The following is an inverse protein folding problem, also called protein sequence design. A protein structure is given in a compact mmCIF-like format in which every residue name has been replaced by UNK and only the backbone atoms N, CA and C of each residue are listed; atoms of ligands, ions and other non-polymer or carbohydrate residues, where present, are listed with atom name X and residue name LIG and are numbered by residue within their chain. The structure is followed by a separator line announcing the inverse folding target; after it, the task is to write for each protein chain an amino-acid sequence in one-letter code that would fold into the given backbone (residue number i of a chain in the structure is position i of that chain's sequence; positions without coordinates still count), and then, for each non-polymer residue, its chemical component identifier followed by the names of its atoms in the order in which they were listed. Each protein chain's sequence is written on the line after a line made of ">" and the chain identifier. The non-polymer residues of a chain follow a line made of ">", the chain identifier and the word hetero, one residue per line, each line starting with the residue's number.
data_IF_785550872640
#
_entry.id   IF_785550872640
#
_cell.length_a   1.000
_cell.length_b   1.000
_cell.length_c   1.000
_cell.angle_alpha   90.00
_cell.angle_beta   90.00
_cell.angle_gamma   90.00
#
_symmetry.space_group_name_H-M   'P 1'
#
loop_
_entity.id
_entity.type
_entity.pdbx_description
1 polymer ?
#
# COMPACT_ATOMS: atom_id res chain seq x y z
N UNK A 1 -19.35 -26.76 9.34
CA UNK A 1 -19.35 -25.55 9.96
C UNK A 1 -18.94 -25.78 11.50
N UNK A 2 -18.20 -24.88 11.69
CA UNK A 2 -17.23 -25.18 13.19
C UNK A 2 -17.52 -23.99 13.58
N UNK A 3 -18.59 -23.07 14.41
CA UNK A 3 -18.59 -22.35 15.46
C UNK A 3 -17.69 -22.45 16.60
N UNK A 4 -16.77 -21.01 17.14
CA UNK A 4 -17.05 -21.22 18.91
C UNK A 4 -17.44 -20.33 19.33
N UNK A 5 -17.64 -20.56 21.08
CA UNK A 5 -18.18 -19.72 21.66
C UNK A 5 -16.96 -19.24 22.87
N UNK A 6 -16.77 -17.45 22.68
CA UNK A 6 -15.35 -17.59 23.77
C UNK A 6 -15.99 -16.94 24.95
N UNK A 7 -16.32 -16.92 25.99
CA UNK A 7 -16.89 -16.43 27.45
C UNK A 7 -15.69 -15.23 27.43
N UNK A 8 -16.55 -14.34 28.09
CA UNK A 8 -15.78 -12.96 28.09
C UNK A 8 -15.64 -12.87 29.65
N UNK A 9 -14.80 -13.84 30.22
CA UNK A 9 -14.36 -13.52 32.15
C UNK A 9 -12.59 -13.45 31.64
N UNK A 10 -12.16 -13.04 30.91
CA UNK A 10 -10.98 -13.14 31.10
C UNK A 10 -10.04 -14.67 31.24
N UNK A 11 -10.85 -15.48 31.27
CA UNK A 11 -10.46 -17.13 31.39
C UNK A 11 -10.95 -17.27 29.91
N UNK A 12 -9.31 -17.67 29.52
CA UNK A 12 -9.41 -18.15 27.80
C UNK A 12 -10.25 -19.37 27.35
N UNK A 13 -11.49 -19.72 27.95
CA UNK A 13 -12.30 -20.70 27.85
C UNK A 13 -13.24 -20.72 26.25
N UNK A 14 -12.66 -21.37 25.34
CA UNK A 14 -12.92 -21.50 24.42
C UNK A 14 -14.05 -23.02 23.81
N UNK A 15 -15.23 -22.65 23.82
CA UNK A 15 -16.00 -23.96 23.24
C UNK A 15 -16.31 -24.22 21.70
N UNK A 16 -16.07 -25.05 20.86
CA UNK A 16 -16.65 -25.88 19.91
C UNK A 16 -17.65 -26.30 19.57
N UNK A 17 -18.35 -25.57 18.91
CA UNK A 17 -20.04 -26.01 18.36
C UNK A 17 -19.97 -27.31 17.18
N UNK A 18 -20.16 -28.15 17.09
CA UNK A 18 -20.20 -28.84 16.22
C UNK A 18 -21.32 -29.39 15.79
N UNK A 19 -22.27 -29.83 16.55
CA UNK A 19 -23.74 -29.82 16.80
C UNK A 19 -24.32 -29.27 17.61
N UNK A 20 -24.19 -29.36 18.48
CA UNK A 20 -25.23 -28.75 19.59
C UNK A 20 -23.93 -28.41 21.16
N UNK A 21 -24.59 -27.17 21.75
CA UNK A 21 -23.84 -26.91 22.95
C UNK A 21 -25.32 -26.39 23.69
N UNK A 22 -24.79 -27.14 25.15
CA UNK A 22 -25.97 -27.05 26.21
C UNK A 22 -24.99 -26.13 26.99
N UNK A 23 -25.41 -24.85 27.43
CA UNK A 23 -24.69 -23.46 28.54
C UNK A 23 -25.67 -23.77 29.80
N UNK A 24 -24.82 -23.78 31.05
CA UNK A 24 -25.46 -23.71 32.43
C UNK A 24 -24.45 -23.87 33.22
N UNK A 25 -24.94 -24.08 34.80
CA UNK A 25 -24.27 -24.42 36.25
C UNK A 25 -24.04 -25.62 36.17
N UNK A 26 -25.20 -26.74 35.40
CA UNK A 26 -24.77 -28.18 35.29
C UNK A 26 -23.48 -28.55 34.59
N UNK A 27 -22.87 -30.16 35.82
CA UNK A 27 -21.80 -30.49 34.97
C UNK A 27 -22.19 -31.20 33.74
N UNK A 28 -23.41 -31.61 33.64
CA UNK A 28 -23.56 -32.27 32.36
C UNK A 28 -23.96 -31.22 30.90
N UNK A 29 -23.48 -30.28 31.21
CA UNK A 29 -23.96 -29.21 30.29
C UNK A 29 -22.51 -28.61 29.33
N UNK A 30 -22.07 -28.98 28.55
CA UNK A 30 -21.02 -29.06 27.55
C UNK A 30 -20.59 -27.71 27.55
N UNK A 31 -20.63 -26.87 27.55
CA UNK A 31 -20.23 -25.34 28.70
C UNK A 31 -20.74 -24.80 29.71
N UNK A 32 -19.98 -25.50 30.60
CA UNK A 32 -20.20 -25.26 32.14
C UNK A 32 -19.84 -23.58 32.40
N UNK A 33 -20.87 -22.82 32.43
CA UNK A 33 -21.11 -21.95 33.29
C UNK A 33 -20.61 -21.32 34.63
N UNK A 34 -20.20 -21.27 35.95
CA UNK A 34 -20.65 -21.37 36.93
C UNK A 34 -20.57 -19.39 37.40
N UNK A 35 -21.49 -18.90 37.17
CA UNK A 35 -21.77 -17.07 37.45
C UNK A 35 -23.25 -16.96 37.56
N UNK A 36 -23.05 -15.91 38.38
CA UNK A 36 -24.64 -15.37 39.08
C UNK A 36 -25.62 -15.48 37.92
N UNK A 37 -26.76 -15.72 38.42
CA UNK A 37 -27.54 -15.21 37.30
C UNK A 37 -28.36 -16.78 36.27
N UNK A 38 -27.01 -17.75 36.22
CA UNK A 38 -27.29 -18.59 34.99
C UNK A 38 -27.67 -19.92 35.83
N UNK A 39 -28.47 -20.16 35.22
CA UNK A 39 -29.57 -21.57 35.74
C UNK A 39 -28.95 -23.08 35.00
N UNK A 40 -28.97 -24.29 35.88
CA UNK A 40 -28.38 -25.33 35.29
C UNK A 40 -28.33 -26.07 34.04
N UNK A 41 -29.51 -25.61 33.21
CA UNK A 41 -29.29 -25.67 31.47
C UNK A 41 -30.16 -24.35 31.17
N UNK A 42 -29.27 -23.26 30.99
CA UNK A 42 -29.82 -22.24 30.87
C UNK A 42 -30.10 -22.00 29.56
N UNK A 43 -29.39 -22.43 28.39
CA UNK A 43 -29.83 -22.22 27.06
C UNK A 43 -28.56 -23.31 26.08
N UNK A 44 -29.47 -23.54 24.60
CA UNK A 44 -28.80 -24.41 23.89
C UNK A 44 -28.54 -23.39 22.83
N UNK A 45 -27.04 -24.12 22.06
CA UNK A 45 -27.00 -23.74 20.58
C UNK A 45 -26.12 -24.55 19.91
N UNK A 46 -27.10 -24.81 18.69
CA UNK A 46 -27.27 -25.42 17.84
C UNK A 46 -26.61 -25.09 16.42
N UNK A 47 -26.01 -26.38 15.88
CA UNK A 47 -26.18 -25.79 14.33
C UNK A 47 -27.31 -26.28 13.63
N UNK A 48 -28.36 -25.62 12.62
CA UNK A 48 -29.47 -25.87 11.37
C UNK A 48 -29.56 -25.52 10.84
N UNK A 49 -29.38 -25.91 9.63
CA UNK A 49 -29.20 -25.41 7.88
C UNK A 49 -28.30 -25.03 7.55
N UNK A 50 -27.10 -25.28 8.69
CA UNK A 50 -25.84 -24.42 8.28
C UNK A 50 -25.92 -22.73 9.05
N UNK A 51 -27.01 -22.77 9.41
CA UNK A 51 -27.11 -21.22 10.79
C UNK A 51 -26.57 -21.75 11.77
N UNK A 52 -25.87 -20.94 12.82
CA UNK A 52 -26.56 -21.50 14.27
C UNK A 52 -27.01 -20.42 14.95
N UNK A 53 -27.91 -21.32 15.38
CA UNK A 53 -28.82 -21.31 16.27
C UNK A 53 -28.60 -21.09 18.22
N UNK A 54 -29.74 -19.95 18.80
CA UNK A 54 -29.40 -20.04 19.95
C UNK A 54 -31.05 -20.39 20.66
N UNK A 55 -30.94 -21.15 21.67
CA UNK A 55 -32.74 -21.56 21.81
C UNK A 55 -32.38 -21.09 23.71
N UNK A 56 -33.20 -20.26 24.16
CA UNK A 56 -33.42 -19.96 25.98
C UNK A 56 -34.31 -21.16 25.82
N UNK A 57 -33.82 -21.88 27.38
CA UNK A 57 -34.54 -23.06 27.78
C UNK A 57 -35.31 -23.08 28.93
N UNK A 58 -36.04 -22.11 28.98
CA UNK A 58 -36.88 -21.22 29.83
C UNK A 58 -36.55 -21.05 30.95
N UNK A 59 -34.95 -20.02 30.66
CA UNK A 59 -34.17 -19.51 32.18
C UNK A 59 -35.21 -18.54 32.77
N UNK A 60 -35.33 -18.34 33.82
CA UNK A 60 -35.54 -17.16 34.72
C UNK A 60 -34.95 -15.65 34.66
N UNK A 61 -33.74 -15.76 34.37
CA UNK A 61 -32.88 -14.27 34.10
C UNK A 61 -33.28 -14.19 32.15
N UNK A 62 -33.36 -15.65 31.13
CA UNK A 62 -33.25 -15.02 30.06
C UNK A 62 -32.02 -14.97 29.25
N UNK A 63 -32.23 -15.69 28.44
CA UNK A 63 -31.22 -15.14 27.13
C UNK A 63 -31.16 -14.19 26.51
N UNK A 64 -29.84 -13.52 26.27
CA UNK A 64 -30.25 -11.86 25.20
C UNK A 64 -28.88 -12.43 24.05
N UNK A 65 -29.93 -11.68 23.15
CA UNK A 65 -28.11 -11.81 21.53
C UNK A 65 -28.27 -10.02 21.39
N UNK A 66 -27.10 -9.53 21.58
CA UNK A 66 -26.99 -8.09 21.60
C UNK A 66 -27.79 -7.05 21.72
N UNK A 67 -28.15 -7.97 23.40
CA UNK A 67 -28.91 -7.08 24.31
C UNK A 67 -30.14 -6.82 24.03
N UNK A 68 -31.26 -7.96 23.38
CA UNK A 68 -32.35 -7.89 22.99
C UNK A 68 -32.19 -9.75 23.92
N UNK A 69 -33.58 -9.15 24.34
CA UNK A 69 -34.17 -11.17 24.91
C UNK A 69 -34.45 -11.58 23.79
N UNK A 70 -34.08 -13.00 23.61
CA UNK A 70 -34.63 -14.12 22.74
C UNK A 70 -35.13 -15.53 23.52
N UNK A 71 -36.20 -15.82 22.81
CA UNK A 71 -36.49 -17.58 23.49
C UNK A 71 -35.44 -18.32 21.75
N UNK A 72 -35.26 -17.94 20.05
CA UNK A 72 -34.53 -18.68 19.77
C UNK A 72 -34.18 -17.39 18.69
N UNK A 73 -33.17 -17.61 18.42
CA UNK A 73 -32.64 -16.19 17.29
C UNK A 73 -31.05 -17.60 16.53
N UNK A 74 -30.89 -16.56 15.49
CA UNK A 74 -30.04 -16.89 14.80
C UNK A 74 -29.10 -16.18 15.17
N UNK A 75 -27.35 -16.61 15.42
CA UNK A 75 -26.58 -15.76 15.46
C UNK A 75 -25.75 -16.04 14.52
N UNK A 76 -25.05 -14.73 14.22
CA UNK A 76 -24.28 -14.32 13.57
C UNK A 76 -22.70 -14.16 14.11
N UNK A 77 -21.69 -14.22 13.19
CA UNK A 77 -20.33 -14.38 13.93
C UNK A 77 -19.96 -12.47 14.40
N UNK A 78 -19.38 -12.89 15.87
CA UNK A 78 -19.49 -11.15 16.56
C UNK A 78 -20.21 -10.65 17.36
N UNK A 79 -21.51 -11.73 17.12
CA UNK A 79 -22.74 -11.90 18.18
C UNK A 79 -22.57 -11.92 19.37
N UNK A 80 -23.17 -11.28 20.46
CA UNK A 80 -22.81 -10.88 21.69
C UNK A 80 -23.68 -11.78 22.22
N UNK A 81 -23.71 -12.82 22.90
CA UNK A 81 -24.52 -13.61 23.98
C UNK A 81 -24.76 -13.47 25.54
N UNK A 82 -25.69 -12.65 26.03
CA UNK A 82 -25.86 -12.37 27.48
C UNK A 82 -27.18 -13.89 28.14
N UNK A 83 -26.00 -14.48 28.70
CA UNK A 83 -26.83 -15.41 29.88
C UNK A 83 -26.39 -14.67 31.68
N UNK A 84 -27.38 -14.45 32.30
CA UNK A 84 -27.09 -14.17 33.69
C UNK A 84 -25.86 -13.08 33.43
N UNK A 85 -24.52 -13.08 34.55
CA UNK A 85 -23.23 -12.45 34.28
C UNK A 85 -22.18 -12.95 33.44
N UNK A 86 -22.53 -13.91 32.49
CA UNK A 86 -21.89 -14.73 31.65
C UNK A 86 -22.29 -13.77 29.99
N UNK A 87 -21.36 -13.36 29.61
CA UNK A 87 -21.04 -12.36 28.08
C UNK A 87 -20.39 -13.60 27.56
N UNK A 88 -20.66 -14.26 26.21
CA UNK A 88 -19.72 -14.56 25.54
C UNK A 88 -19.80 -14.33 23.64
N UNK A 89 -18.96 -14.18 22.55
CA UNK A 89 -19.15 -14.15 21.56
C UNK A 89 -19.05 -15.28 20.69
N UNK A 90 -19.53 -14.86 19.85
CA UNK A 90 -19.73 -15.97 18.75
C UNK A 90 -18.76 -15.77 17.70
N UNK A 91 -17.84 -16.84 17.22
CA UNK A 91 -16.79 -17.12 16.22
C UNK A 91 -16.66 -17.89 15.29
N UNK A 92 -17.26 -17.91 14.14
CA UNK A 92 -17.22 -18.69 12.94
C UNK A 92 -16.16 -18.80 12.14
N UNK A 93 -15.12 -20.53 12.80
CA UNK A 93 -14.31 -20.33 11.98
C UNK A 93 -13.97 -21.00 10.84
N UNK A 94 -15.12 -21.08 9.96
CA UNK A 94 -15.10 -21.37 8.64
C UNK A 94 -15.18 -19.68 8.02
N UNK A 95 -15.35 -18.74 8.51
CA UNK A 95 -15.09 -17.51 8.13
C UNK A 95 -13.89 -17.27 8.11
N UNK A 96 -13.33 -17.43 6.92
CA UNK A 96 -11.59 -17.66 6.79
C UNK A 96 -11.49 -16.10 6.92
N UNK A 97 -11.03 -15.63 8.12
CA UNK A 97 -10.52 -14.02 8.18
C UNK A 97 -9.36 -14.47 7.07
N UNK A 98 -9.49 -14.04 5.93
CA UNK A 98 -8.63 -13.51 4.55
C UNK A 98 -7.61 -12.85 4.74
N UNK A 99 -6.29 -13.25 5.55
CA UNK A 99 -5.43 -12.42 6.46
C UNK A 99 -4.94 -11.49 5.20
N UNK A 100 -5.06 -10.11 5.44
CA UNK A 100 -4.72 -9.13 4.40
C UNK A 100 -3.03 -9.77 3.49
N UNK A 101 -3.62 -9.73 2.18
CA UNK A 101 -1.76 -10.15 1.90
C UNK A 101 -0.76 -9.29 1.85
N UNK A 102 -0.94 -8.08 2.65
CA UNK A 102 0.41 -7.52 3.07
C UNK A 102 0.83 -7.62 4.77
N UNK A 103 1.98 -7.93 5.43
CA UNK A 103 2.23 -7.63 6.60
C UNK A 103 3.48 -6.59 6.40
N UNK A 104 3.88 -6.02 7.84
CA UNK A 104 4.62 -5.18 8.35
C UNK A 104 5.29 -5.60 9.15
N UNK A 105 6.76 -4.92 9.45
CA UNK A 105 7.34 -5.35 10.70
C UNK A 105 7.05 -4.08 11.12
N UNK A 106 6.40 -2.74 10.78
CA UNK A 106 6.41 -1.90 11.98
C UNK A 106 5.02 -2.27 12.45
N UNK A 107 5.08 -2.61 14.27
CA UNK A 107 3.72 -2.98 14.50
C UNK A 107 2.82 -2.21 13.96
N UNK A 108 2.62 -1.00 14.25
CA UNK A 108 0.92 0.03 14.29
C UNK A 108 1.09 -0.16 12.80
N UNK A 109 1.49 -0.04 11.88
CA UNK A 109 1.02 -0.51 11.10
C UNK A 109 0.60 -2.08 10.46
N UNK A 110 1.36 -3.01 10.61
CA UNK A 110 1.06 -4.06 11.00
C UNK A 110 -0.78 -4.56 11.44
N UNK A 111 -0.94 -3.83 12.73
CA UNK A 111 -1.90 -3.83 13.52
C UNK A 111 -3.42 -3.01 12.44
N UNK A 112 -3.25 -2.23 11.25
CA UNK A 112 -4.18 -1.22 10.53
C UNK A 112 -4.07 -2.14 9.24
N UNK A 113 -3.05 -3.12 8.58
CA UNK A 113 -3.58 -4.13 8.01
C UNK A 113 -4.26 -5.22 8.26
N UNK A 114 -4.27 -5.48 9.66
CA UNK A 114 -4.67 -6.82 9.93
C UNK A 114 -6.22 -6.04 10.01
N UNK A 115 -6.68 -4.86 10.09
CA UNK A 115 -8.32 -4.48 10.56
C UNK A 115 -7.90 -4.33 9.28
N UNK A 116 -7.32 -4.11 8.11
CA UNK A 116 -8.11 -3.89 6.46
C UNK A 116 -8.66 -5.50 5.94
N UNK A 117 -8.44 -6.34 6.70
CA UNK A 117 -8.99 -7.72 6.35
C UNK A 117 -10.28 -7.60 6.41
N UNK A 118 -10.67 -7.15 7.28
CA UNK A 118 -13.13 -6.74 7.75
C UNK A 118 -13.14 -5.68 7.23
N UNK A 119 -12.32 -4.40 6.55
CA UNK A 119 -12.85 -3.46 6.06
C UNK A 119 -13.46 -4.15 4.49
N UNK A 120 -12.25 -5.00 3.99
CA UNK A 120 -12.16 -5.37 2.89
C UNK A 120 -13.48 -6.41 2.54
N UNK A 121 -14.52 -7.23 3.61
CA UNK A 121 -15.50 -7.67 3.49
C UNK A 121 -16.89 -6.79 3.21
N UNK A 122 -16.37 -5.31 3.61
CA UNK A 122 -17.73 -4.32 3.76
C UNK A 122 -17.80 -3.65 2.37
N UNK A 123 -18.82 -3.02 1.94
CA UNK A 123 -19.45 -2.55 0.55
C UNK A 123 -18.66 -1.39 1.06
N UNK A 124 -18.62 -0.85 1.84
CA UNK A 124 -18.19 0.44 2.50
C UNK A 124 -17.11 1.50 1.49
N UNK A 125 -17.68 2.31 1.29
CA UNK A 125 -16.13 3.68 0.51
C UNK A 125 -14.85 3.77 1.94
N UNK A 126 -14.00 3.64 0.82
CA UNK A 126 -12.46 3.78 0.96
C UNK A 126 -12.04 4.98 1.70
N UNK A 127 -11.41 5.51 1.87
CA UNK A 127 -10.51 7.04 1.69
C UNK A 127 -9.28 6.46 2.26
N UNK A 128 -8.12 6.08 1.45
CA UNK A 128 -6.81 6.30 1.77
C UNK A 128 -6.32 7.42 1.67
N UNK A 129 -5.25 7.76 2.95
CA UNK A 129 -4.77 8.81 2.97
C UNK A 129 -3.44 9.32 3.58
N UNK A 130 -2.60 9.85 2.42
CA UNK A 130 -0.53 9.23 2.56
C UNK A 130 -0.09 9.80 1.57
N UNK A 131 1.08 10.33 1.89
CA UNK A 131 2.04 10.62 0.98
C UNK A 131 2.16 9.93 -0.33
N UNK A 132 2.24 11.11 -1.56
CA UNK A 132 2.61 10.24 -2.70
C UNK A 132 3.48 9.37 -2.88
N UNK A 133 3.64 7.90 -3.22
CA UNK A 133 4.42 7.13 -3.74
C UNK A 133 4.73 5.95 -2.31
N UNK A 134 3.36 6.01 -1.51
CA UNK A 134 3.50 5.46 0.02
C UNK A 134 2.94 3.88 -0.11
N UNK A 135 2.05 3.46 -1.43
CA UNK A 135 1.68 2.18 -2.30
C UNK A 135 0.52 2.59 -1.58
N UNK A 136 -0.54 3.53 -1.51
CA UNK A 136 -2.12 3.45 -1.42
C UNK A 136 -2.46 2.36 -3.15
N UNK A 137 -1.67 2.59 -3.74
CA UNK A 137 -2.36 1.90 -5.32
C UNK A 137 -2.59 0.36 -4.97
N UNK A 138 -1.49 0.05 -4.20
CA UNK A 138 -1.39 -1.44 -3.84
C UNK A 138 -2.37 -2.05 -2.82
N UNK A 139 -3.07 -0.89 -2.08
CA UNK A 139 -3.45 -1.12 -0.46
C UNK A 139 -5.00 -1.21 -1.41
N UNK A 140 -5.43 -0.38 -2.27
CA UNK A 140 -6.67 -0.21 -2.67
C UNK A 140 -7.22 -1.63 -3.64
N UNK A 141 -5.52 -2.39 -4.13
CA UNK A 141 -6.22 -3.66 -5.14
C UNK A 141 -5.88 -4.83 -4.10
N UNK A 142 -4.98 -4.45 -3.09
CA UNK A 142 -5.56 -5.56 -2.35
C UNK A 142 -7.13 -6.04 -1.41
N UNK A 143 -7.56 -4.81 -1.31
CA UNK A 143 -8.65 -4.49 -0.69
C UNK A 143 -9.83 -5.37 -1.29
N UNK A 144 -9.75 -4.68 -2.90
CA UNK A 144 -10.21 -5.87 -3.59
C UNK A 144 -10.18 -7.31 -3.99
N UNK A 145 -8.62 -7.46 -3.75
CA UNK A 145 -8.66 -8.84 -4.06
C UNK A 145 -9.23 -9.92 -2.80
N UNK A 146 -9.43 -9.23 -1.83
CA UNK A 146 -9.36 -10.00 -0.70
C UNK A 146 -11.08 -9.81 -0.47
N UNK A 147 -11.64 -9.06 -0.85
CA UNK A 147 -13.07 -8.74 -1.11
C UNK A 147 -14.31 -9.86 -1.40
N UNK A 148 -15.33 -9.57 -1.11
CA UNK A 148 -16.62 -10.29 -2.02
C UNK A 148 -16.58 -9.90 -3.58
N UNK A 149 -16.31 -8.57 -3.91
CA UNK A 149 -15.88 -8.49 -5.51
C UNK A 149 -14.95 -8.78 -6.03
N UNK A 150 -13.91 -9.60 -4.91
CA UNK A 150 -12.56 -9.95 -6.20
C UNK A 150 -12.66 -11.22 -7.32
N UNK A 151 -13.49 -11.73 -7.65
CA UNK A 151 -13.85 -12.05 -8.96
C UNK A 151 -14.54 -10.70 -10.19
N UNK A 152 -15.13 -9.99 -9.57
CA UNK A 152 -15.62 -8.72 -10.30
C UNK A 152 -14.23 -7.52 -10.99
N UNK A 153 -14.85 -7.08 -11.78
CA UNK A 153 -13.47 -5.55 -11.93
C UNK A 153 -12.83 -4.88 -11.68
N UNK A 154 -12.15 -5.04 -11.39
CA UNK A 154 -11.17 -3.46 -10.58
C UNK A 154 -10.84 -2.64 -11.67
N UNK A 155 -11.18 -1.34 -11.13
CA UNK A 155 -10.81 -0.41 -12.55
C UNK A 155 -9.93 0.86 -11.32
N UNK A 156 -8.96 1.18 -12.26
CA UNK A 156 -8.11 2.10 -11.38
C UNK A 156 -8.45 3.73 -12.34
N UNK A 157 -8.43 4.71 -12.08
CA UNK A 157 -8.77 5.99 -12.57
C UNK A 157 -7.80 7.35 -11.42
N UNK A 158 -6.95 7.78 -12.31
CA UNK A 158 -6.36 9.00 -11.80
C UNK A 158 -6.78 10.20 -11.93
N UNK A 159 -7.38 10.97 -11.07
CA UNK A 159 -7.70 12.01 -10.96
C UNK A 159 -6.98 13.36 -11.65
N UNK A 160 -5.85 13.21 -11.18
CA UNK A 160 -4.89 14.55 -11.69
C UNK A 160 -4.18 14.69 -13.21
N UNK A 161 -4.51 13.36 -13.93
CA UNK A 161 -3.56 13.34 -15.13
C UNK A 161 -4.22 13.50 -16.44
N UNK A 162 -5.51 13.93 -16.13
CA UNK A 162 -6.22 14.40 -17.26
C UNK A 162 -6.94 16.05 -17.53
N UNK A 163 -7.44 16.59 -18.52
CA UNK A 163 -8.26 17.67 -18.33
C UNK A 163 -9.52 17.27 -18.06
N UNK A 164 -10.44 18.10 -17.72
CA UNK A 164 -11.78 17.95 -16.93
C UNK A 164 -12.50 17.49 -17.88
N UNK A 165 -12.56 17.69 -18.93
CA UNK A 165 -13.59 16.84 -20.15
C UNK A 165 -12.94 16.04 -20.02
N UNK A 166 -11.91 15.07 -20.45
CA UNK A 166 -11.20 13.89 -20.44
C UNK A 166 -11.44 12.91 -19.42
N UNK A 167 -11.24 13.71 -17.66
CA UNK A 167 -11.61 12.88 -16.84
C UNK A 167 -13.36 12.78 -16.45
N UNK A 168 -14.19 13.64 -17.06
CA UNK A 168 -15.56 13.29 -17.31
C UNK A 168 -15.86 11.99 -17.97
N UNK A 169 -14.93 12.15 -19.25
CA UNK A 169 -15.81 11.29 -19.98
C UNK A 169 -15.02 9.81 -19.51
N UNK A 170 -13.98 9.98 -18.77
CA UNK A 170 -13.17 8.42 -18.33
C UNK A 170 -14.16 7.84 -17.25
N UNK A 171 -14.58 8.83 -16.41
CA UNK A 171 -15.60 8.33 -15.10
C UNK A 171 -16.95 8.06 -15.50
N UNK A 172 -17.41 9.08 -16.43
CA UNK A 172 -18.68 8.90 -16.89
C UNK A 172 -19.07 7.71 -18.20
N UNK A 173 -18.28 8.05 -19.03
CA UNK A 173 -18.51 7.53 -20.52
C UNK A 173 -19.07 9.16 -21.13
N UNK A 174 -18.91 8.82 -22.45
CA UNK A 174 -19.63 9.61 -23.53
C UNK A 174 -20.42 9.23 -24.48
N UNK A 175 -21.62 9.48 -24.95
CA UNK A 175 -22.00 9.40 -26.65
C UNK A 175 -21.09 10.43 -27.58
N UNK A 176 -21.25 9.51 -28.99
CA UNK A 176 -20.95 10.22 -30.08
C UNK A 176 -21.42 11.54 -29.81
N UNK A 177 -20.49 12.82 -30.57
CA UNK A 177 -20.38 13.85 -30.77
C UNK A 177 -20.65 14.90 -29.51
N UNK A 178 -20.80 14.30 -28.28
CA UNK A 178 -20.56 15.11 -27.19
C UNK A 178 -19.54 16.27 -26.69
N UNK A 179 -18.56 16.19 -27.45
CA UNK A 179 -17.41 16.99 -27.37
C UNK A 179 -16.50 16.90 -28.82
N UNK A 180 -15.65 18.06 -29.03
CA UNK A 180 -14.49 17.84 -29.76
C UNK A 180 -14.11 16.69 -30.08
N UNK A 181 -13.70 15.53 -30.59
CA UNK A 181 -12.96 14.21 -30.50
C UNK A 181 -13.94 13.17 -29.89
N UNK A 182 -15.17 13.24 -29.65
CA UNK A 182 -16.04 12.24 -29.10
C UNK A 182 -16.64 11.24 -30.65
N UNK A 183 -15.91 10.39 -31.38
CA UNK A 183 -15.89 9.96 -32.51
C UNK A 183 -16.79 8.68 -32.69
N UNK A 184 -16.97 8.24 -31.61
CA UNK A 184 -17.45 7.62 -31.16
C UNK A 184 -18.03 6.96 -29.56
N UNK A 185 -19.54 6.37 -29.50
CA UNK A 185 -19.78 5.94 -28.01
C UNK A 185 -18.68 5.16 -27.27
N UNK A 186 -18.16 6.01 -25.79
CA UNK A 186 -17.32 5.38 -24.83
C UNK A 186 -18.03 5.00 -23.41
N UNK A 187 -18.14 3.55 -22.67
CA UNK A 187 -18.39 3.17 -21.30
C UNK A 187 -17.69 4.19 -20.95
N UNK A 188 -18.13 4.37 -19.35
CA UNK A 188 -17.01 5.00 -18.50
C UNK A 188 -17.00 4.10 -17.15
N UNK A 189 -15.99 4.34 -16.98
CA UNK A 189 -15.23 3.69 -14.94
C UNK A 189 -16.13 2.90 -14.80
N UNK A 190 -17.22 3.82 -14.27
CA UNK A 190 -18.42 3.34 -13.43
C UNK A 190 -19.14 2.49 -13.92
N UNK A 191 -19.52 3.04 -15.47
CA UNK A 191 -20.47 1.52 -16.28
C UNK A 191 -19.53 0.30 -16.08
N UNK A 192 -18.43 0.52 -16.52
CA UNK A 192 -17.35 -0.68 -16.66
C UNK A 192 -16.59 -1.80 -15.39
N UNK A 193 -16.95 -0.76 -14.74
CA UNK A 193 -16.77 -1.59 -13.17
C UNK A 193 -18.07 -2.22 -12.62
N UNK A 194 -19.00 -1.81 -12.53
CA UNK A 194 -20.17 -2.66 -12.14
C UNK A 194 -20.06 -3.89 -11.90
N UNK A 195 -20.84 -4.28 -10.27
CA UNK A 195 -20.30 -5.34 -9.52
C UNK A 195 -19.20 -5.47 -9.05
N UNK A 196 -18.05 -4.74 -9.25
CA UNK A 196 -16.68 -4.49 -8.66
C UNK A 196 -16.61 -3.36 -8.03
N UNK A 197 -15.32 -2.89 -8.23
CA UNK A 197 -14.36 -2.04 -7.16
C UNK A 197 -13.62 -0.89 -8.63
N UNK A 198 -14.16 0.29 -7.84
CA UNK A 198 -13.64 1.91 -8.71
C UNK A 198 -12.54 2.50 -7.64
N UNK A 199 -11.62 2.56 -8.31
CA UNK A 199 -10.10 3.26 -7.18
C UNK A 199 -9.82 4.63 -8.34
N UNK A 200 -10.93 5.45 -6.85
CA UNK A 200 -10.04 7.34 -7.86
C UNK A 200 -8.97 7.09 -7.23
N UNK A 201 -7.84 7.41 -7.86
CA UNK A 201 -6.70 7.82 -7.28
C UNK A 201 -6.11 9.41 -7.09
N UNK A 202 -5.39 9.81 -6.42
CA UNK A 202 -5.85 11.51 -6.34
C UNK A 202 -7.01 12.53 -6.48
N UNK A 203 -8.16 11.80 -5.17
CA UNK A 203 -9.39 12.40 -5.29
C UNK A 203 -9.39 14.15 -5.32
N UNK A 204 -8.54 14.45 -4.19
CA UNK A 204 -8.45 15.64 -4.17
C UNK A 204 -8.26 16.91 -5.52
N UNK A 205 -7.95 16.01 -6.24
CA UNK A 205 -7.42 17.14 -7.61
C UNK A 205 -8.63 16.81 -8.33
N UNK A 206 -9.52 15.94 -8.09
CA UNK A 206 -11.07 16.55 -8.94
C UNK A 206 -11.16 17.90 -9.41
N UNK A 207 -11.88 17.96 -10.49
CA UNK A 207 -12.61 19.12 -10.91
C UNK A 207 -13.65 19.57 -10.22
N UNK A 208 -14.22 20.68 -9.02
CA UNK A 208 -15.27 21.15 -8.57
C UNK A 208 -16.32 20.29 -9.16
N UNK A 209 -16.47 20.93 -10.52
CA UNK A 209 -17.89 20.52 -11.29
C UNK A 209 -18.69 19.25 -11.27
N UNK A 210 -17.31 18.00 -10.93
CA UNK A 210 -17.27 16.75 -11.12
C UNK A 210 -17.73 16.07 -10.02
N UNK A 211 -17.43 17.00 -8.99
CA UNK A 211 -17.85 16.24 -7.33
C UNK A 211 -19.14 16.37 -7.29
N UNK A 212 -19.89 16.93 -8.14
CA UNK A 212 -21.39 16.73 -7.32
C UNK A 212 -21.67 15.64 -8.32
N UNK A 213 -20.93 15.34 -9.66
CA UNK A 213 -21.61 14.09 -10.16
C UNK A 213 -20.82 12.56 -9.79
N UNK A 214 -20.08 12.75 -9.06
CA UNK A 214 -19.44 11.63 -8.02
C UNK A 214 -20.35 11.26 -6.85
N UNK A 215 -21.14 12.51 -6.16
CA UNK A 215 -21.75 12.90 -5.39
C UNK A 215 -23.33 11.80 -5.84
N UNK A 216 -23.61 11.88 -6.67
CA UNK A 216 -25.26 11.31 -7.18
C UNK A 216 -24.84 10.06 -7.75
N UNK A 217 -23.31 9.48 -8.21
CA UNK A 217 -22.90 7.96 -8.13
C UNK A 217 -22.85 7.23 -7.17
N UNK A 218 -22.24 8.08 -6.00
CA UNK A 218 -22.45 7.05 -4.76
C UNK A 218 -23.55 7.14 -4.37
N UNK A 219 -24.61 8.06 -3.86
CA UNK A 219 -26.28 8.46 -3.13
C UNK A 219 -26.85 7.69 -4.14
N UNK A 220 -26.76 7.30 -5.19
CA UNK A 220 -28.00 6.98 -6.19
C UNK A 220 -27.61 5.80 -7.06
N UNK A 221 -26.50 5.38 -7.02
CA UNK A 221 -26.41 4.63 -7.93
C UNK A 221 -26.44 4.36 -9.51
N UNK A 222 -26.03 5.83 -9.80
CA UNK A 222 -26.47 6.32 -11.04
C UNK A 222 -25.87 7.41 -11.61
N UNK A 223 -25.56 7.10 -13.04
CA UNK A 223 -24.82 8.28 -13.67
C UNK A 223 -25.70 8.32 -14.91
N UNK A 224 -25.02 9.22 -15.74
CA UNK A 224 -25.16 9.98 -16.92
C UNK A 224 -24.15 10.53 -17.98
N UNK A 225 -24.00 9.76 -18.62
CA UNK A 225 -22.81 9.74 -19.81
C UNK A 225 -22.76 11.13 -20.01
N UNK A 226 -21.57 11.65 -20.69
CA UNK A 226 -21.66 13.10 -21.39
C UNK A 226 -22.61 13.16 -22.73
N UNK A 227 -23.09 14.31 -22.80
CA UNK A 227 -24.07 14.26 -24.12
C UNK A 227 -25.04 13.28 -24.35
N UNK A 228 -25.33 12.44 -23.07
CA UNK A 228 -26.43 12.02 -22.78
C UNK A 228 -27.46 12.28 -21.78
N UNK A 229 -29.08 12.16 -21.90
CA UNK A 229 -29.65 11.80 -20.55
C UNK A 229 -30.20 10.73 -20.04
N UNK A 230 -29.67 9.62 -20.34
CA UNK A 230 -30.49 8.38 -20.16
C UNK A 230 -29.09 8.04 -18.50
N UNK A 231 -30.01 7.67 -17.83
CA UNK A 231 -29.85 7.07 -16.44
C UNK A 231 -29.03 6.04 -16.55
N UNK A 232 -27.92 5.40 -15.99
CA UNK A 232 -27.46 4.04 -16.07
C UNK A 232 -26.99 4.17 -14.52
N UNK A 233 -27.63 2.88 -14.06
CA UNK A 233 -27.65 2.16 -12.95
C UNK A 233 -26.23 1.36 -12.46
N UNK A 234 -25.57 2.08 -11.47
CA UNK A 234 -23.99 1.46 -11.71
C UNK A 234 -24.33 0.72 -9.58
N UNK A 235 -23.65 -0.22 -9.61
CA UNK A 235 -23.36 -1.03 -8.44
C UNK A 235 -21.60 -1.42 -8.28
N UNK A 236 -21.23 -0.70 -7.72
CA UNK A 236 -19.85 0.23 -7.96
C UNK A 236 -19.22 0.47 -6.16
N UNK A 237 -18.36 -0.41 -5.37
CA UNK A 237 -17.68 -0.16 -4.40
C UNK A 237 -16.50 0.73 -4.84
N UNK A 238 -16.42 2.05 -4.13
CA UNK A 238 -15.66 2.67 -4.30
C UNK A 238 -14.22 2.91 -3.49
N UNK A 239 -13.34 2.93 -3.76
CA UNK A 239 -12.40 2.96 -3.18
C UNK A 239 -11.63 4.26 -3.18
N UNK A 240 -10.93 5.48 -2.27
CA UNK A 240 -10.35 6.60 -2.96
C UNK A 240 -9.17 7.18 -2.61
N UNK A 241 -8.48 7.83 -2.75
CA UNK A 241 -6.56 7.92 -2.49
C UNK A 241 -6.38 9.33 -2.34
N UNK A 242 -6.02 9.48 -1.79
CA UNK A 242 -4.95 11.02 -2.15
C UNK A 242 -3.46 11.40 -0.74
N UNK A 243 -3.06 12.68 -1.43
CA UNK A 243 -2.15 12.85 -0.52
C UNK A 243 -2.23 13.95 0.06
N UNK A 244 -3.46 14.84 -0.39
CA UNK A 244 -3.58 16.44 0.49
C UNK A 244 -4.59 16.38 1.54
N UNK A 245 -4.66 17.65 1.99
CA UNK A 245 -5.57 17.73 3.52
C UNK A 245 -7.05 18.04 2.66
N UNK A 246 -7.77 17.08 2.57
CA UNK A 246 -9.28 17.76 1.89
C UNK A 246 -10.39 18.43 2.98
N UNK A 247 -9.96 18.78 4.23
CA UNK A 247 -10.69 19.46 4.89
C UNK A 247 -10.12 20.71 5.06
N UNK A 248 -8.68 21.09 4.76
CA UNK A 248 -8.01 22.27 4.03
C UNK A 248 -9.02 22.39 3.17
N UNK A 249 -9.01 21.68 1.97
CA UNK A 249 -9.46 22.03 0.78
C UNK A 249 -10.77 22.39 0.63
N UNK A 250 -11.82 21.67 1.27
CA UNK A 250 -13.40 22.44 1.78
C UNK A 250 -13.31 23.40 2.58
N UNK A 251 -12.50 23.99 3.21
CA UNK A 251 -12.18 25.33 3.90
C UNK A 251 -12.31 26.48 2.96
N UNK A 252 -11.06 26.03 1.55
CA UNK A 252 -10.79 27.44 0.51
C UNK A 252 -12.32 26.87 -0.42
N UNK A 253 -13.21 25.85 -0.66
CA UNK A 253 -13.99 26.04 -1.49
C UNK A 253 -14.08 25.05 -2.46
N UNK A 254 -12.66 24.64 -2.60
CA UNK A 254 -12.61 23.91 -3.65
C UNK A 254 -12.24 22.09 -3.77
N UNK A 255 -12.77 21.66 -2.57
CA UNK A 255 -13.70 20.55 -2.75
C UNK A 255 -15.37 20.48 -1.38
N UNK A 256 -15.83 19.92 -1.73
CA UNK A 256 -17.49 19.63 -1.25
C UNK A 256 -17.27 18.78 -0.55
N UNK A 257 -17.90 19.35 0.97
CA UNK A 257 -18.43 18.70 2.40
C UNK A 257 -19.02 17.29 2.09
N UNK A 258 -20.29 17.69 0.97
CA UNK A 258 -20.90 16.40 1.34
C UNK A 258 -20.69 15.35 0.78
N UNK A 259 -19.90 15.51 -0.07
CA UNK A 259 -18.45 14.58 -1.01
C UNK A 259 -17.88 13.58 -0.11
N UNK A 260 -17.08 15.14 0.89
CA UNK A 260 -16.29 14.23 1.98
C UNK A 260 -16.61 13.16 3.06
N UNK A 261 -18.09 13.65 3.32
CA UNK A 261 -18.55 12.66 4.47
C UNK A 261 -18.93 11.34 3.36
N UNK A 262 -19.44 11.29 2.24
CA UNK A 262 -19.58 10.13 1.53
C UNK A 262 -18.23 8.93 1.11
N UNK A 263 -17.43 9.60 1.33
CA UNK A 263 -16.07 9.29 0.60
C UNK A 263 -15.82 8.44 1.78
N UNK A 264 -15.47 9.42 3.07
CA UNK A 264 -15.13 9.29 4.52
C UNK A 264 -15.77 8.60 5.43
N UNK A 265 -16.06 7.52 4.75
CA UNK A 265 -16.80 6.32 5.74
C UNK A 265 -15.66 5.24 6.63
N UNK A 266 -14.86 5.19 6.06
CA UNK A 266 -13.61 4.36 6.39
C UNK A 266 -12.23 4.99 6.33
N UNK A 267 -11.36 5.67 7.00
CA UNK A 267 -10.57 6.46 6.38
C UNK A 267 -9.01 5.68 6.86
N UNK A 268 -7.85 5.23 6.25
CA UNK A 268 -6.67 4.40 6.55
C UNK A 268 -6.12 5.41 6.15
N UNK A 269 -5.34 5.70 7.22
CA UNK A 269 -4.07 6.24 7.22
C UNK A 269 -2.39 5.66 6.80
N UNK A 270 -2.11 5.50 5.63
CA UNK A 270 -0.88 4.93 5.18
C UNK A 270 0.24 5.74 5.17
N UNK A 271 1.16 5.09 6.24
CA UNK A 271 2.45 6.11 6.43
C UNK A 271 3.87 5.72 5.47
N UNK A 272 4.21 6.93 5.42
CA UNK A 272 5.24 7.20 4.76
C UNK A 272 6.56 6.10 4.96
N UNK A 273 7.56 5.82 3.91
CA UNK A 273 8.43 5.10 4.24
C UNK A 273 9.48 5.59 5.79
N UNK A 274 9.77 6.67 5.89
CA UNK A 274 10.30 7.16 7.50
C UNK A 274 9.56 6.58 8.32
N UNK A 275 8.45 6.56 8.45
CA UNK A 275 7.64 6.15 9.44
C UNK A 275 7.08 4.90 9.75
N UNK A 276 8.11 3.90 8.75
CA UNK A 276 8.18 2.66 8.82
C UNK A 276 9.16 2.04 8.28
N UNK A 277 10.20 2.94 9.08
CA UNK A 277 11.65 2.04 8.41
C UNK A 277 12.11 0.63 8.38
N UNK A 278 11.36 -0.15 9.59
CA UNK A 278 11.40 -1.43 9.69
C UNK A 278 10.81 -2.08 8.23
N UNK A 279 10.42 -1.42 7.75
CA UNK A 279 9.66 -2.28 6.47
C UNK A 279 11.22 -2.41 5.22
N UNK A 280 11.93 -1.20 5.69
CA UNK A 280 12.81 -0.30 4.41
C UNK A 280 13.44 -1.57 3.87
N UNK A 281 14.11 -2.79 4.72
CA UNK A 281 15.10 -3.63 3.85
C UNK A 281 14.07 -5.00 3.34
N UNK A 282 13.13 -5.12 3.66
CA UNK A 282 12.25 -5.90 2.93
C UNK A 282 11.52 -5.68 1.84
N UNK A 283 11.20 -4.42 1.52
CA UNK A 283 11.14 -3.62 0.45
C UNK A 283 12.14 -3.65 -0.44
N UNK A 284 13.49 -3.21 0.16
CA UNK A 284 14.50 -3.04 -0.71
C UNK A 284 14.90 -4.84 -1.34
N UNK A 285 14.68 -5.79 -0.38
CA UNK A 285 14.92 -7.10 -0.70
C UNK A 285 13.93 -7.37 -2.03
N UNK A 286 13.01 -6.87 -1.85
CA UNK A 286 11.74 -7.69 -2.87
C UNK A 286 12.01 -6.76 -3.99
N UNK A 287 12.39 -5.48 -4.08
CA UNK A 287 12.81 -4.79 -5.33
C UNK A 287 14.23 -5.42 -6.41
N UNK A 288 15.31 -5.56 -5.09
CA UNK A 288 16.63 -5.96 -5.40
C UNK A 288 16.09 -7.31 -6.30
N UNK A 289 15.67 -8.15 -5.85
CA UNK A 289 15.77 -9.67 -6.21
C UNK A 289 14.77 -9.68 -7.43
N UNK A 290 13.34 -8.33 -8.04
CA UNK A 290 12.74 -8.83 -9.27
C UNK A 290 13.46 -7.61 -9.97
N UNK A 291 14.89 -6.99 -9.57
CA UNK A 291 15.46 -6.65 -10.58
C UNK A 291 16.95 -7.41 -10.63
N UNK A 292 17.18 -8.34 -10.03
CA UNK A 292 18.23 -8.62 -9.98
C UNK A 292 19.61 -7.59 -10.08
N UNK A 293 19.29 -7.38 -8.86
CA UNK A 293 20.47 -6.49 -8.33
C UNK A 293 20.77 -6.84 -6.97
N UNK A 294 21.87 -6.71 -6.21
CA UNK A 294 22.42 -7.16 -5.05
C UNK A 294 23.47 -5.61 -4.67
N UNK A 295 22.96 -5.65 -3.19
CA UNK A 295 23.35 -4.41 -1.98
C UNK A 295 24.56 -5.01 -1.26
N UNK A 296 25.60 -3.82 -1.16
CA UNK A 296 26.20 -4.44 -0.01
C UNK A 296 25.79 -3.80 1.38
N UNK A 297 26.21 -4.61 2.45
CA UNK A 297 25.82 -3.92 3.64
C UNK A 297 25.69 -2.46 3.76
N UNK A 298 27.01 -2.19 3.46
CA UNK A 298 27.66 -1.04 3.96
C UNK A 298 26.44 0.38 2.62
N UNK A 299 26.25 0.07 1.52
CA UNK A 299 24.94 0.43 0.33
C UNK A 299 23.32 0.45 1.55
N UNK A 300 23.52 -0.79 2.03
CA UNK A 300 21.53 -0.54 2.56
C UNK A 300 22.17 0.32 3.91
N UNK A 301 22.96 0.12 4.67
CA UNK A 301 23.54 1.17 5.68
C UNK A 301 23.39 2.57 5.22
N UNK A 302 23.73 3.21 4.07
CA UNK A 302 23.43 4.52 3.50
C UNK A 302 22.35 4.69 3.12
N UNK A 303 21.43 3.93 2.47
CA UNK A 303 20.12 4.33 2.24
C UNK A 303 19.53 4.25 3.06
N UNK A 304 19.95 3.78 4.19
CA UNK A 304 18.70 3.46 5.48
C UNK A 304 18.97 5.55 6.35
N UNK A 305 19.65 5.75 5.34
CA UNK A 305 19.87 7.11 6.48
C UNK A 305 19.26 8.13 5.38
N UNK A 306 18.69 7.79 4.29
CA UNK A 306 18.22 8.95 3.24
C UNK A 306 16.73 9.10 3.46
N UNK A 307 16.20 10.49 3.97
CA UNK A 307 14.85 10.22 4.17
C UNK A 307 13.36 9.83 3.32
N UNK A 308 13.85 9.35 2.17
CA UNK A 308 12.58 8.94 1.15
C UNK A 308 11.50 10.19 1.05
N UNK A 309 11.80 11.08 0.63
CA UNK A 309 10.49 11.94 0.18
C UNK A 309 9.90 11.15 -0.69
N UNK A 310 10.30 10.10 -1.66
CA UNK A 310 9.76 10.00 -3.07
C UNK A 310 9.22 8.50 -2.52
N UNK A 311 9.10 7.92 -1.30
CA UNK A 311 8.68 6.96 -0.58
C UNK A 311 9.34 5.71 -1.12
N UNK A 312 8.13 4.36 -1.68
CA UNK A 312 8.21 3.11 -2.08
C UNK A 312 8.57 3.45 -3.57
N UNK A 313 7.55 4.64 -4.02
CA UNK A 313 8.11 4.78 -5.77
C UNK A 313 9.44 5.34 -5.45
N UNK A 314 10.38 6.02 -4.91
CA UNK A 314 11.41 6.64 -5.26
C UNK A 314 12.53 5.33 -4.90
N UNK A 315 12.29 4.85 -4.09
CA UNK A 315 12.98 3.10 -3.34
C UNK A 315 12.98 2.57 -4.35
N UNK A 316 11.83 1.92 -4.95
CA UNK A 316 11.90 1.57 -6.42
C UNK A 316 12.69 1.70 -7.90
N UNK A 317 12.67 3.03 -7.91
CA UNK A 317 13.30 4.27 -8.82
C UNK A 317 14.88 3.90 -8.72
N UNK A 318 15.23 4.08 -7.38
CA UNK A 318 16.53 3.86 -7.02
C UNK A 318 17.26 2.13 -7.27
N UNK A 319 16.55 1.46 -6.73
CA UNK A 319 16.69 -0.09 -7.65
C UNK A 319 17.24 -0.14 -8.86
N UNK A 320 15.65 0.18 -9.34
CA UNK A 320 16.17 0.12 -10.98
C UNK A 320 17.06 0.89 -11.59
N UNK A 321 17.42 2.54 -11.31
CA UNK A 321 18.34 2.93 -11.65
C UNK A 321 19.93 1.49 -11.81
N UNK A 322 19.85 1.49 -10.12
CA UNK A 322 21.50 0.73 -9.86
C UNK A 322 21.06 -0.71 -10.47
N UNK A 323 20.16 -1.61 -10.85
CA UNK A 323 20.06 -2.93 -12.28
C UNK A 323 20.89 -2.14 -13.41
N UNK A 324 20.48 -0.95 -13.70
CA UNK A 324 20.77 -0.08 -14.84
C UNK A 324 22.45 0.02 -15.16
N UNK A 325 22.53 0.53 -14.35
CA UNK A 325 24.39 1.68 -13.88
C UNK A 325 24.44 0.39 -13.55
N UNK A 326 24.77 -0.25 -12.57
CA UNK A 326 25.92 -1.40 -11.75
C UNK A 326 25.43 -3.07 -12.38
N UNK A 327 25.20 -3.54 -13.50
CA UNK A 327 24.88 -4.68 -13.87
C UNK A 327 25.57 -5.80 -13.33
N UNK A 328 25.02 -6.69 -12.89
CA UNK A 328 25.99 -7.94 -12.40
C UNK A 328 27.21 -7.33 -11.13
N UNK A 329 26.68 -6.38 -10.77
CA UNK A 329 28.36 -6.04 -9.63
C UNK A 329 27.14 -5.66 -8.31
N UNK A 330 27.61 -5.93 -7.29
CA UNK A 330 27.21 -5.52 -5.91
C UNK A 330 27.26 -3.79 -5.98
N UNK A 331 26.07 -3.56 -5.60
CA UNK A 331 25.99 -1.79 -5.33
C UNK A 331 26.79 -1.70 -3.72
N UNK A 332 27.77 -0.81 -4.34
CA UNK A 332 28.12 -0.81 -3.35
C UNK A 332 27.59 0.78 -2.19
N UNK A 333 28.65 1.37 -1.16
CA UNK A 333 28.21 2.63 -0.94
C UNK A 333 28.40 3.73 -1.53
N UNK A 334 29.91 4.06 -2.44
CA UNK A 334 30.20 5.15 -3.60
C UNK A 334 29.04 5.04 -4.65
N UNK A 335 28.39 3.83 -4.75
CA UNK A 335 27.27 3.73 -5.90
C UNK A 335 26.16 4.55 -5.27
N UNK A 336 25.76 4.14 -4.16
CA UNK A 336 24.21 4.63 -3.77
C UNK A 336 24.85 6.15 -3.36
N UNK A 337 25.50 6.92 -3.06
CA UNK A 337 25.74 8.39 -3.14
C UNK A 337 25.73 8.64 -4.67
N UNK A 338 25.96 8.31 -5.14
CA UNK A 338 25.77 8.46 -6.80
C UNK A 338 24.25 8.57 -7.13
N UNK A 339 23.70 7.68 -7.26
CA UNK A 339 22.15 7.44 -7.05
C UNK A 339 21.57 7.98 -6.22
N UNK A 340 22.03 8.66 -5.03
CA UNK A 340 21.04 9.48 -4.65
C UNK A 340 21.52 11.19 -4.75
N UNK A 341 22.70 11.17 -4.96
CA UNK A 341 23.24 13.14 -5.67
C UNK A 341 22.61 13.39 -6.91
N UNK A 342 22.11 12.52 -7.58
CA UNK A 342 21.12 12.91 -8.82
C UNK A 342 19.77 12.95 -8.63
N UNK A 343 19.31 12.68 -7.76
CA UNK A 343 18.00 12.88 -7.22
C UNK A 343 18.00 14.20 -6.79
N UNK A 344 18.87 14.69 -5.92
CA UNK A 344 19.01 15.72 -5.61
C UNK A 344 18.55 16.82 -6.16
N UNK A 345 19.55 16.59 -7.22
CA UNK A 345 19.76 17.69 -8.11
C UNK A 345 18.56 17.90 -8.90
N UNK A 346 18.12 16.73 -9.02
CA UNK A 346 16.41 16.60 -10.05
C UNK A 346 15.58 17.42 -9.09
N UNK A 347 15.16 17.36 -7.46
CA UNK A 347 14.41 17.63 -6.41
C UNK A 347 14.81 19.30 -6.61
N UNK A 348 16.05 19.89 -6.70
CA UNK A 348 16.50 20.94 -6.69
C UNK A 348 15.83 22.39 -7.55
N UNK A 349 15.55 21.87 -8.91
CA UNK A 349 15.10 22.28 -10.21
C UNK A 349 13.86 23.01 -10.26
N UNK A 350 12.79 23.37 -8.62
CA UNK A 350 12.18 23.48 -8.80
C UNK A 350 11.62 24.88 -8.93
N UNK A 351 12.64 26.22 -9.30
CA UNK A 351 12.53 27.49 -9.97
C UNK A 351 13.03 27.69 -11.59
N UNK A 352 12.09 27.33 -12.28
CA UNK A 352 12.26 27.89 -13.74
C UNK A 352 13.58 28.29 -14.35
N UNK A 353 14.04 27.08 -14.93
CA UNK A 353 14.81 26.78 -15.45
C UNK A 353 14.14 25.86 -16.89
N UNK A 354 13.97 25.81 -18.00
CA UNK A 354 13.62 25.01 -19.48
C UNK A 354 14.59 24.51 -18.89
N UNK A 355 14.05 22.91 -19.10
CA UNK A 355 14.84 21.67 -19.63
C UNK A 355 14.99 21.94 -20.95
N UNK A 356 16.01 22.20 -20.88
CA UNK A 356 16.70 21.94 -22.52
C UNK A 356 17.43 20.70 -22.32
N UNK A 357 16.93 19.30 -22.76
CA UNK A 357 17.62 17.97 -23.35
C UNK A 357 19.36 18.48 -23.11
N UNK A 358 19.80 17.90 -22.16
CA UNK A 358 21.67 17.54 -22.28
C UNK A 358 21.60 16.58 -23.53
N UNK A 359 22.23 17.59 -25.07
CA UNK A 359 22.85 16.95 -25.38
C UNK A 359 23.86 16.20 -25.05
N UNK A 360 23.80 14.89 -25.75
CA UNK A 360 24.98 13.26 -25.21
C UNK A 360 26.02 14.15 -25.47
N UNK A 361 26.41 15.05 -24.39
CA UNK A 361 28.05 15.02 -23.87
C UNK A 361 28.61 13.59 -23.86
N UNK A 362 28.43 12.76 -24.53
CA UNK A 362 29.64 11.83 -24.13
C UNK A 362 31.05 12.34 -23.35
N UNK A 363 30.74 13.21 -22.48
CA UNK A 363 31.89 13.25 -21.52
C UNK A 363 32.86 11.85 -21.11
N UNK A 364 33.52 11.60 -21.91
CA UNK A 364 34.14 10.40 -22.02
C UNK A 364 34.61 9.40 -21.19
N UNK A 365 34.37 8.11 -20.94
CA UNK A 365 34.85 7.13 -19.94
C UNK A 365 35.98 7.27 -20.12
N UNK A 366 36.77 7.28 -21.23
CA UNK A 366 38.11 8.24 -20.83
C UNK A 366 38.72 8.94 -20.06
N UNK A 367 38.11 9.73 -19.63
CA UNK A 367 38.35 11.24 -18.67
C UNK A 367 38.61 10.40 -17.55
N UNK A 368 37.56 9.72 -16.95
CA UNK A 368 37.54 8.70 -15.28
C UNK A 368 38.55 7.94 -15.70
N UNK A 369 38.41 7.06 -16.54
CA UNK A 369 39.74 5.91 -16.66
C UNK A 369 41.19 6.60 -16.44
N UNK A 370 41.23 8.05 -16.93
CA UNK A 370 42.20 8.53 -16.92
C UNK A 370 42.97 9.18 -15.73
N UNK A 371 41.73 9.32 -15.12
CA UNK A 371 41.84 9.87 -13.49
C UNK A 371 42.53 8.97 -12.58
N UNK A 372 41.68 8.09 -12.88
CA UNK A 372 41.78 6.35 -11.90
C UNK A 372 43.61 6.57 -12.41
N UNK A 373 43.79 5.98 -13.56
CA UNK A 373 44.81 5.71 -13.80
C UNK A 373 45.89 6.85 -13.56
N UNK A 374 45.82 7.70 -13.58
CA UNK A 374 46.86 8.90 -12.66
C UNK A 374 46.86 8.50 -11.35
N UNK A 375 45.83 8.34 -10.21
CA UNK A 375 45.65 8.40 -9.17
C UNK A 375 46.84 7.39 -8.44
N UNK A 376 46.62 6.06 -9.70
CA UNK A 376 47.27 4.34 -9.20
C UNK A 376 48.64 4.78 -9.51
N UNK A 377 49.13 5.38 -10.63
CA UNK A 377 50.69 6.17 -10.83
C UNK A 377 51.32 6.80 -9.68
N UNK A 378 50.67 8.15 -9.08
CA UNK A 378 50.74 8.52 -8.14
C UNK A 378 51.41 7.93 -6.93
N UNK A 379 50.36 6.74 -6.34
CA UNK A 379 50.05 5.90 -5.23
C UNK A 379 51.32 5.13 -5.24
N UNK A 380 52.01 4.70 -6.64
CA UNK A 380 53.10 3.76 -6.49
C UNK A 380 54.17 4.51 -6.70
N UNK A 381 54.21 5.57 -7.11
CA UNK A 381 55.42 6.93 -7.48
C UNK A 381 55.80 7.01 -5.86
N UNK A 382 54.83 7.48 -4.98
CA UNK A 382 54.99 7.45 -3.54
C UNK A 382 55.87 6.47 -2.68
N UNK A 383 54.93 5.17 -3.46
CA UNK A 383 55.50 3.84 -2.39
C UNK A 383 57.04 3.62 -2.94
N UNK A 384 57.39 3.99 -4.21
CA UNK A 384 58.58 3.36 -5.01
C UNK A 384 59.76 4.27 -4.86
N UNK A 385 59.45 5.29 -3.96
CA UNK A 385 60.14 6.55 -3.67
C UNK A 385 60.91 7.40 -4.98
N UNK A 386 59.72 7.36 -5.89
CA UNK A 386 60.62 7.54 -7.54
C UNK A 386 61.00 6.84 -8.18
N UNK A 387 60.81 6.22 -8.34
CA UNK A 387 61.58 4.96 -8.86
C UNK A 387 60.87 4.66 -10.48
N UNK A 388 60.71 4.99 -11.66
CA UNK A 388 60.12 4.60 -12.56
C UNK A 388 60.06 3.00 -12.99
N UNK A 389 61.20 2.59 -12.33
CA UNK A 389 61.46 1.38 -12.60
C UNK A 389 60.70 0.08 -11.84
N UNK A 390 60.84 0.55 -10.85
CA UNK A 390 60.29 -0.61 -9.71
C UNK A 390 58.26 0.05 -10.06
N UNK A 391 58.01 1.06 -10.13
CA UNK A 391 57.41 1.11 -9.99
C UNK A 391 56.44 0.63 -11.82
N UNK A 392 56.96 0.69 -12.84
CA UNK A 392 56.35 0.28 -14.07
C UNK A 392 56.59 -1.25 -13.78
N UNK A 393 57.43 -2.35 -13.06
CA UNK A 393 57.13 -3.17 -12.57
C UNK A 393 56.05 -4.02 -11.67
N UNK A 394 56.02 -2.95 -11.00
CA UNK A 394 54.50 -2.90 -10.30
C UNK A 394 53.16 -3.01 -10.66
N UNK A 395 52.85 -2.10 -12.12
CA UNK A 395 51.75 -2.01 -12.68
C UNK A 395 52.03 -2.95 -13.81
N UNK A 396 52.66 -3.52 -13.76
CA UNK A 396 52.82 -4.45 -15.00
C UNK A 396 53.30 -4.36 -16.55
N UNK A 397 53.36 -2.69 -16.35
CA UNK A 397 53.23 -1.83 -17.89
C UNK A 397 55.06 -1.98 -17.97
N UNK A 398 55.51 -1.78 -19.47
CA UNK A 398 56.69 -1.18 -19.71
C UNK A 398 57.05 -0.14 -19.18
N UNK A 399 58.99 0.28 -19.31
CA UNK A 399 59.13 1.76 -18.38
C UNK A 399 58.72 2.67 -19.49
N UNK A 400 58.66 2.44 -21.05
CA UNK A 400 58.42 3.40 -21.74
C UNK A 400 57.09 3.80 -21.51
N UNK A 401 56.22 2.98 -21.83
CA UNK A 401 54.47 3.25 -21.46
C UNK A 401 54.65 4.03 -20.01
N UNK A 402 55.06 3.56 -19.01
CA UNK A 402 54.93 4.27 -17.72
C UNK A 402 55.71 6.25 -18.15
N UNK A 403 56.62 5.87 -18.70
CA UNK A 403 57.36 7.40 -18.55
C UNK A 403 56.35 8.53 -19.91
N UNK A 404 55.77 7.52 -20.91
CA UNK A 404 54.17 8.61 -21.60
C UNK A 404 53.51 9.16 -20.79
N UNK A 405 52.84 8.24 -20.06
CA UNK A 405 51.58 8.57 -19.25
C UNK A 405 52.25 9.26 -18.07
N UNK A 406 53.12 9.17 -17.18
CA UNK A 406 54.08 10.62 -16.85
C UNK A 406 53.62 12.03 -17.05
N UNK A 407 54.79 11.74 -18.69
CA UNK A 407 54.26 13.18 -19.14
C UNK A 407 53.27 13.62 -19.80
N UNK A 408 51.93 12.75 -19.92
CA UNK A 408 50.98 13.26 -20.43
C UNK A 408 49.77 13.48 -19.18
N UNK A 409 50.11 12.91 -17.85
CA UNK A 409 49.47 13.53 -16.93
C UNK A 409 50.24 14.34 -16.25
N UNK A 410 51.15 15.12 -16.54
CA UNK A 410 52.12 16.25 -16.43
C UNK A 410 52.26 15.87 -14.41
N UNK A 411 52.84 15.05 -13.92
CA UNK A 411 53.55 14.22 -12.95
C UNK A 411 54.88 14.85 -12.49
N UNK A 412 54.64 15.44 -12.09
CA UNK A 412 56.26 15.73 -11.25
C UNK A 412 57.57 14.64 -10.34
N UNK A 413 57.48 13.85 -10.32
CA UNK A 413 58.43 13.34 -10.27
C UNK A 413 59.60 14.05 -8.70
N UNK A 414 59.98 14.58 -8.94
CA UNK A 414 60.70 15.69 -7.90
C UNK A 414 60.15 15.22 -7.01
N UNK A 415 59.00 15.62 -6.63
CA UNK A 415 58.07 15.14 -5.22
C UNK A 415 58.37 14.34 -4.54
N UNK A 416 58.51 12.94 -4.92
CA UNK A 416 58.63 11.46 -4.35
C UNK A 416 59.93 11.06 -4.20
N UNK A 417 60.99 12.07 -4.60
CA UNK A 417 62.49 11.91 -4.08
C UNK A 417 62.69 11.98 -2.40
#
# INVERSE_FOLDING_TARGET
>A
MKYQLELLDGSANKSIVSEFLTLGTDSSCQLQIIMADVESRHCRVEVRNETLVIKDLRSKGGTYVNGAKVFEAELQDGDLISIGAADLVVHDLQKVVTEFPMTSRSENWNENLKSLARVSESDYSVLLLGPSGSGKDVIAKNLHEVSRRSKNPFLSVNCSALTETLVESELFGHVKGSFTGAISDRKGAFESARGGTLFLDEIGDLPYSLQAKILRALENEEIRPVGSDKIIKTDVRVITATHQNLIYKIREGSFRSDLFYRLNIITVQVPSLKDRMEDFEDLLYFFARKMKVRFSFLAIRELKKYEWPGNIRELRNIVARASTLFPKCYVTELHVRQLLNQNEQAIGCGNGVSYVPPSVQTVGQASVMKEIEKQMILKRLAANQGSQKLTASDLGIPKSTLHDKIKSYNINISQFK
#
